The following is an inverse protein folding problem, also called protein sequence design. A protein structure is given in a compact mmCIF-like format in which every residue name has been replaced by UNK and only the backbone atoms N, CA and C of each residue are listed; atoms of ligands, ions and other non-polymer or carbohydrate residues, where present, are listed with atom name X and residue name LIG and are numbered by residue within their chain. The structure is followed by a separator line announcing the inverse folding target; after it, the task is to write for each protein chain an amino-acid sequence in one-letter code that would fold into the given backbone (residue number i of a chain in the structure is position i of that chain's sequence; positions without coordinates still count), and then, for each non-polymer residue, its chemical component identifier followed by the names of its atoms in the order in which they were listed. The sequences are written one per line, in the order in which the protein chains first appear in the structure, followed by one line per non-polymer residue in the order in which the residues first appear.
data_IF_138859473432
#
_entry.id   IF_138859473432
#
_cell.length_a   1.000
_cell.length_b   1.000
_cell.length_c   1.000
_cell.angle_alpha   90.00
_cell.angle_beta   90.00
_cell.angle_gamma   90.00
#
_symmetry.space_group_name_H-M   'P 1'
#
loop_
_entity.id
_entity.type
_entity.pdbx_description
1 polymer ?
#
# COMPACT_ATOMS: atom_id res chain seq x y z
N UNK A 1 -10.20 17.10 23.83
CA UNK A 1 -9.35 16.79 22.62
C UNK A 1 -8.09 17.28 22.44
N UNK A 2 -6.83 16.39 22.28
CA UNK A 2 -5.64 17.29 22.46
C UNK A 2 -5.28 17.30 20.94
N UNK A 3 -4.47 18.51 20.55
CA UNK A 3 -4.39 18.46 19.08
C UNK A 3 -3.39 17.54 18.89
N UNK A 4 -2.53 16.64 19.68
CA UNK A 4 -1.66 15.29 19.50
C UNK A 4 -3.00 14.10 18.70
N UNK A 5 -4.13 13.92 19.59
CA UNK A 5 -4.32 12.88 18.95
C UNK A 5 -5.32 13.06 17.75
N UNK A 6 -5.25 14.40 17.43
CA UNK A 6 -5.96 14.71 15.61
C UNK A 6 -5.02 14.36 14.83
N UNK A 7 -3.89 15.06 14.95
CA UNK A 7 -2.49 14.68 14.52
C UNK A 7 -1.44 13.90 14.31
N UNK A 8 -1.89 13.00 15.18
CA UNK A 8 -0.94 12.02 15.38
C UNK A 8 -1.77 11.10 15.06
N UNK A 9 -3.36 10.51 15.22
CA UNK A 9 -4.12 9.54 15.10
C UNK A 9 -4.60 9.70 13.63
N UNK A 10 -4.77 10.39 13.46
CA UNK A 10 -5.02 10.80 11.54
C UNK A 10 -4.41 10.40 10.56
N UNK A 11 -2.91 10.27 11.08
CA UNK A 11 -1.66 10.18 9.94
C UNK A 11 -1.26 8.46 10.68
N UNK A 12 -1.31 7.58 11.79
CA UNK A 12 -1.57 6.74 11.65
C UNK A 12 -2.64 6.10 10.88
N UNK A 13 -3.99 6.10 10.94
CA UNK A 13 -4.90 5.37 10.39
C UNK A 13 -4.64 5.56 8.59
N UNK A 14 -4.08 6.94 7.93
CA UNK A 14 -3.61 6.85 6.76
C UNK A 14 -2.35 6.09 5.95
N UNK A 15 -1.05 5.76 7.34
CA UNK A 15 -0.23 5.26 7.01
C UNK A 15 -1.06 3.58 7.26
N UNK A 16 -1.51 3.20 7.70
CA UNK A 16 -2.25 2.11 7.75
C UNK A 16 -3.07 1.35 6.72
N UNK A 17 -3.62 2.57 5.96
CA UNK A 17 -4.88 2.25 4.85
C UNK A 17 -3.63 2.44 3.86
N UNK A 18 -2.55 2.93 3.82
CA UNK A 18 -1.86 2.74 2.33
C UNK A 18 -0.71 1.92 2.42
N UNK A 19 -0.72 0.99 3.74
CA UNK A 19 -0.10 -0.39 3.59
C UNK A 19 -0.82 -1.28 3.36
N UNK A 20 -2.25 -1.47 3.71
CA UNK A 20 -3.11 -2.33 3.41
C UNK A 20 -3.52 -2.28 1.49
N UNK A 21 -3.98 -1.21 1.03
CA UNK A 21 -4.02 -0.67 -0.08
C UNK A 21 -2.85 -1.39 -1.24
N UNK A 22 -1.19 -1.16 -0.59
CA UNK A 22 0.18 -1.59 -1.06
C UNK A 22 -0.07 -3.37 -0.67
N UNK A 23 -0.85 -3.80 -0.16
CA UNK A 23 -0.75 -5.22 0.42
C UNK A 23 -1.87 -5.49 -0.78
N UNK A 24 -3.26 -5.10 -0.45
CA UNK A 24 -3.90 -5.80 -1.76
C UNK A 24 -3.27 -5.63 -3.81
N UNK A 25 -2.51 -4.81 -3.91
CA UNK A 25 -1.84 -3.66 -4.60
C UNK A 25 -0.92 -5.33 -5.03
N UNK A 26 0.13 -5.70 -4.16
CA UNK A 26 0.85 -6.65 -4.26
C UNK A 26 0.15 -7.70 -4.85
N UNK A 27 -1.17 -8.44 -3.99
CA UNK A 27 -1.57 -9.80 -3.95
C UNK A 27 -2.03 -9.97 -5.70
N UNK A 28 -2.60 -8.75 -5.94
CA UNK A 28 -3.15 -8.38 -7.36
C UNK A 28 -2.37 -8.79 -8.70
N UNK A 29 -0.79 -7.77 -8.69
CA UNK A 29 -0.08 -8.20 -9.51
C UNK A 29 0.61 -9.70 -9.33
N UNK A 30 0.38 -10.16 -8.22
CA UNK A 30 0.86 -11.66 -8.08
C UNK A 30 0.27 -12.57 -8.61
N UNK A 31 -1.28 -11.92 -8.48
CA UNK A 31 -2.35 -12.85 -9.41
C UNK A 31 -1.93 -12.71 -10.83
N UNK A 32 -2.06 -11.38 -11.15
CA UNK A 32 -1.16 -11.52 -12.48
C UNK A 32 -0.14 -12.16 -13.26
N UNK A 33 0.33 -11.94 -12.38
CA UNK A 33 2.20 -13.07 -13.23
C UNK A 33 2.12 -14.54 -12.49
N UNK A 34 1.00 -14.94 -11.89
CA UNK A 34 0.99 -16.01 -12.04
C UNK A 34 0.07 -16.91 -12.94
N UNK A 35 -0.87 -15.91 -13.12
CA UNK A 35 -2.38 -16.40 -14.50
C UNK A 35 -1.50 -16.06 -16.02
N UNK A 36 -0.40 -15.39 -15.86
CA UNK A 36 -0.15 -14.91 -17.35
C UNK A 36 0.07 -15.62 -18.70
N UNK A 37 0.46 -16.95 -18.16
CA UNK A 37 0.91 -18.15 -19.53
C UNK A 37 -0.71 -18.88 -19.43
N UNK A 38 -1.86 -18.44 -18.61
CA UNK A 38 -3.26 -19.14 -18.38
C UNK A 38 -4.26 -18.92 -19.87
N UNK A 39 -4.36 -19.81 -20.69
CA UNK A 39 -5.40 -19.46 -21.58
C UNK A 39 -6.79 -18.47 -21.29
N UNK A 40 -6.88 -17.60 -22.12
CA UNK A 40 -8.09 -16.66 -21.74
C UNK A 40 -7.83 -15.72 -20.44
N UNK A 41 -6.89 -15.69 -20.02
CA UNK A 41 -6.48 -15.03 -18.77
C UNK A 41 -6.78 -13.44 -19.19
N UNK A 42 -7.39 -12.75 -18.57
CA UNK A 42 -7.83 -11.08 -18.55
C UNK A 42 -6.92 -10.91 -17.26
N UNK A 43 -5.85 -9.27 -17.35
CA UNK A 43 -5.04 -8.96 -16.28
C UNK A 43 -6.55 -8.21 -16.02
N UNK A 44 -6.58 -8.16 -14.01
CA UNK A 44 -7.10 -7.30 -13.31
C UNK A 44 -6.20 -6.17 -13.09
N UNK A 45 -6.61 -4.64 -12.86
CA UNK A 45 -5.45 -3.75 -12.50
C UNK A 45 -6.33 -2.96 -11.42
N UNK A 46 -5.51 -2.33 -10.49
CA UNK A 46 -5.98 -1.62 -9.17
C UNK A 46 -6.18 -0.11 -9.88
N UNK A 47 -7.10 0.56 -9.72
CA UNK A 47 -7.49 1.87 -10.34
C UNK A 47 -7.12 2.80 -8.97
N UNK A 48 -6.16 3.52 -9.41
CA UNK A 48 -5.81 4.77 -8.15
C UNK A 48 -6.93 6.44 -7.97
N UNK A 49 -8.07 6.36 -9.22
CA UNK A 49 -8.48 7.58 -8.65
C UNK A 49 -9.59 7.23 -7.97
N UNK A 50 -9.67 8.25 -7.73
CA UNK A 50 -11.04 8.91 -6.22
C UNK A 50 -12.42 8.67 -6.45
N UNK A 51 -12.69 7.35 -7.79
CA UNK A 51 -14.18 6.95 -7.66
C UNK A 51 -13.64 5.45 -7.76
N UNK A 52 -14.50 4.76 -6.25
CA UNK A 52 -14.38 3.62 -6.10
C UNK A 52 -13.82 2.79 -6.74
N UNK A 53 -12.98 2.06 -5.71
CA UNK A 53 -11.70 0.44 -5.82
C UNK A 53 -13.01 -0.31 -7.18
N UNK A 54 -12.39 0.15 -8.51
CA UNK A 54 -13.16 -0.81 -9.10
C UNK A 54 -12.19 -1.38 -10.48
N UNK A 55 -12.22 -2.87 -10.16
CA UNK A 55 -11.44 -3.90 -11.31
C UNK A 55 -11.91 -3.32 -12.38
N UNK A 56 -10.85 -3.58 -13.83
CA UNK A 56 -11.20 -2.87 -14.98
C UNK A 56 -10.00 -4.09 -15.28
N UNK A 57 -10.65 -4.85 -16.57
CA UNK A 57 -10.01 -5.41 -17.43
C UNK A 57 -8.99 -4.67 -18.39
N UNK A 58 -7.88 -4.85 -18.27
CA UNK A 58 -7.00 -4.20 -19.30
C UNK A 58 -6.29 -4.92 -20.17
N UNK A 59 -6.28 -4.42 -21.56
CA UNK A 59 -5.92 -4.84 -22.88
C UNK A 59 -4.43 -6.06 -22.64
N UNK A 60 -4.88 -7.13 -22.94
CA UNK A 60 -4.28 -8.52 -23.72
C UNK A 60 -2.40 -8.76 -23.40
N UNK A 61 -1.71 -6.88 -23.41
CA UNK A 61 -0.14 -7.65 -23.55
C UNK A 61 0.08 -7.63 -22.35
N UNK A 62 -0.20 -8.17 -21.12
CA UNK A 62 0.80 -8.62 -19.72
C UNK A 62 2.20 -9.06 -20.37
N UNK A 63 3.19 -7.64 -20.26
CA UNK A 63 4.44 -8.15 -19.96
C UNK A 63 5.00 -8.53 -18.73
N UNK A 64 5.49 -9.77 -18.37
CA UNK A 64 5.83 -9.80 -17.29
C UNK A 64 6.60 -8.19 -16.56
N UNK A 65 7.76 -7.84 -17.21
CA UNK A 65 8.44 -6.76 -17.36
C UNK A 65 7.46 -5.75 -16.50
N UNK A 66 6.35 -5.73 -16.83
CA UNK A 66 5.26 -4.56 -16.73
C UNK A 66 4.90 -4.68 -15.16
N UNK A 67 4.30 -6.03 -14.88
CA UNK A 67 3.75 -6.22 -13.85
C UNK A 67 5.00 -6.35 -12.61
N UNK A 68 6.48 -6.72 -12.60
CA UNK A 68 7.56 -6.59 -12.03
C UNK A 68 8.00 -5.22 -11.54
N UNK A 69 8.29 -4.59 -12.76
CA UNK A 69 7.80 -3.33 -12.46
C UNK A 69 7.36 -2.48 -11.63
N UNK A 70 5.58 -2.97 -11.13
CA UNK A 70 5.08 -2.38 -10.44
C UNK A 70 5.08 -2.91 -9.54
N UNK A 71 5.56 -4.23 -9.03
CA UNK A 71 5.45 -5.10 -7.35
C UNK A 71 6.89 -4.15 -6.98
N UNK A 72 7.96 -3.80 -8.23
CA UNK A 72 9.12 -3.03 -6.99
C UNK A 72 8.74 -1.86 -6.99
N UNK A 73 7.87 -0.86 -7.54
CA UNK A 73 7.31 -0.09 -6.95
C UNK A 73 6.53 -0.30 -5.94
N UNK A 74 5.70 -0.82 -5.62
CA UNK A 74 4.69 -1.00 -4.42
C UNK A 74 5.61 -1.57 -3.11
N UNK A 75 6.67 -2.47 -3.46
CA UNK A 75 7.42 -2.96 -2.37
C UNK A 75 7.99 -1.84 -2.08
N UNK A 76 8.75 -0.60 -2.72
CA UNK A 76 9.57 0.40 -2.21
C UNK A 76 8.44 1.15 -1.52
N UNK A 77 7.11 1.22 -2.27
CA UNK A 77 6.20 2.30 -1.43
C UNK A 77 5.56 1.71 0.39
N UNK A 78 5.84 0.42 -0.07
CA UNK A 78 5.55 -0.54 1.03
C UNK A 78 6.36 0.13 2.34
N UNK A 79 7.80 -0.26 1.85
CA UNK A 79 9.03 -0.28 3.32
C UNK A 79 9.20 1.00 3.02
N UNK A 80 8.77 2.40 2.49
CA UNK A 80 8.84 3.83 2.99
C UNK A 80 7.56 3.37 4.35
N UNK A 81 6.34 3.00 3.84
CA UNK A 81 4.97 3.25 4.63
C UNK A 81 5.27 3.06 6.35
N UNK A 82 6.37 1.53 6.06
CA UNK A 82 6.33 0.82 7.01
C UNK A 82 7.97 1.58 8.24
N UNK A 83 8.91 1.90 7.36
CA UNK A 83 9.54 2.79 8.18
C UNK A 83 8.69 3.87 9.05
N UNK A 84 8.04 4.65 8.12
CA UNK A 84 7.27 6.32 8.76
C UNK A 84 6.23 5.61 9.82
N UNK A 85 5.50 4.35 9.87
CA UNK A 85 4.94 4.47 10.72
C UNK A 85 5.82 3.54 12.37
N UNK A 86 7.00 3.29 11.41
CA UNK A 86 7.81 2.87 12.74
C UNK A 86 8.67 4.34 13.27
N UNK A 87 8.85 5.22 12.90
CA UNK A 87 9.26 6.07 12.95
C UNK A 87 8.49 6.91 14.22
N UNK A 88 7.33 7.06 13.75
CA UNK A 88 6.29 7.78 14.47
C UNK A 88 5.95 6.87 15.98
N UNK A 89 6.19 5.50 15.82
CA UNK A 89 6.08 4.62 16.81
C UNK A 89 7.01 4.75 17.87
N UNK A 90 8.15 5.35 17.49
CA UNK A 90 10.04 5.69 18.05
C UNK A 90 9.05 7.01 18.80
N UNK A 91 8.58 7.69 17.78
CA UNK A 91 8.51 9.47 18.70
C UNK A 91 6.89 9.23 19.76
N UNK A 92 6.32 8.56 19.73
CA UNK A 92 5.14 8.08 20.55
C UNK A 92 5.93 7.50 21.99
N UNK A 93 6.79 6.87 21.68
CA UNK A 93 7.20 6.29 23.25
C UNK A 93 8.32 7.08 23.16
N UNK A 94 8.94 7.67 22.98
CA UNK A 94 9.70 8.76 23.34
C UNK A 94 8.72 9.79 24.38
N UNK A 95 7.80 10.62 24.02
CA UNK A 95 7.09 11.09 24.40
C UNK A 95 6.53 11.22 25.59
N UNK A 96 6.02 9.75 25.61
CA UNK A 96 5.21 9.08 27.14
C UNK A 96 6.01 9.07 27.81
N UNK A 97 7.46 8.17 27.25
CA UNK A 97 8.87 8.34 28.55
C UNK A 97 8.90 9.14 28.63
N UNK A 98 9.08 10.65 28.33
CA UNK A 98 9.50 12.24 28.91
C UNK A 98 8.24 12.55 29.88
N UNK A 99 7.25 11.99 29.51
CA UNK A 99 5.58 12.85 30.13
C UNK A 99 5.51 12.06 31.22
N UNK A 100 6.35 11.02 31.76
CA UNK A 100 6.05 10.47 33.21
C UNK A 100 7.26 10.78 34.35
N UNK A 101 7.89 11.84 33.91
CA UNK A 101 8.37 12.81 34.92
C UNK A 101 7.67 13.23 35.51
#
# INVERSE_FOLDING_TARGET
MSIDSIVYGQSFDNLEKAIYESSGKQQLIARNIANIESENYTKVVFKDELEKAQMKLASKQVLIDNEMSKLAENNLKMTSYVQLLSSRIKQLKKVVTLGKG
#
